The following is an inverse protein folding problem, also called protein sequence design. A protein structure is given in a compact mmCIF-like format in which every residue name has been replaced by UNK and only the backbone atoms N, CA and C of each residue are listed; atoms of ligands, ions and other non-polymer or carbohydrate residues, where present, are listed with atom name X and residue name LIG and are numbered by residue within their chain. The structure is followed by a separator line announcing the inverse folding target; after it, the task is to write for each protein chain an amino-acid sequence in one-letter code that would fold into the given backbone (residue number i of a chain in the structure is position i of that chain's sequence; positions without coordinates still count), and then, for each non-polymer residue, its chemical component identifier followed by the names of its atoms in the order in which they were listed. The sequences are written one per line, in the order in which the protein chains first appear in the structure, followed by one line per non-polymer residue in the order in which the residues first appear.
data_IF_225666860421
#
_entry.id   IF_225666860421
#
_cell.length_a   1.000
_cell.length_b   1.000
_cell.length_c   1.000
_cell.angle_alpha   90.00
_cell.angle_beta   90.00
_cell.angle_gamma   90.00
#
_symmetry.space_group_name_H-M   'P 1'
#
loop_
_entity.id
_entity.type
_entity.pdbx_description
1 polymer ?
#
# COMPACT_ATOMS: atom_id res chain seq x y z
N UNK A 1 21.17 -30.46 -35.91
CA UNK A 1 21.74 -29.55 -35.18
C UNK A 1 20.39 -29.34 -34.16
N UNK A 2 20.15 -29.56 -32.87
CA UNK A 2 18.80 -29.81 -32.37
C UNK A 2 19.35 -28.60 -31.20
N UNK A 3 18.33 -27.37 -31.22
CA UNK A 3 18.09 -26.66 -29.94
C UNK A 3 17.74 -27.34 -28.72
N UNK A 4 18.38 -27.80 -27.52
CA UNK A 4 17.84 -28.20 -26.12
C UNK A 4 17.51 -26.89 -25.45
N UNK A 5 15.92 -26.64 -25.17
CA UNK A 5 15.13 -25.77 -24.86
C UNK A 5 15.33 -25.87 -23.18
N UNK A 6 15.99 -25.23 -22.69
CA UNK A 6 15.79 -25.19 -20.99
C UNK A 6 15.14 -25.08 -20.39
N UNK A 7 14.91 -25.92 -19.15
CA UNK A 7 13.49 -26.37 -18.35
C UNK A 7 13.36 -25.10 -17.59
N UNK A 8 11.51 -24.91 -17.64
CA UNK A 8 11.37 -23.85 -16.71
C UNK A 8 11.71 -24.61 -15.27
N UNK A 9 12.17 -23.94 -14.60
CA UNK A 9 12.09 -23.93 -13.18
C UNK A 9 10.78 -24.05 -12.50
N UNK A 10 10.04 -25.08 -11.79
CA UNK A 10 8.69 -25.20 -11.50
C UNK A 10 9.17 -25.03 -9.58
N UNK A 11 9.15 -24.00 -9.51
CA UNK A 11 9.18 -23.67 -8.21
C UNK A 11 7.80 -24.49 -7.04
N UNK A 12 8.89 -25.62 -6.01
CA UNK A 12 7.69 -26.64 -5.52
C UNK A 12 6.77 -25.24 -4.32
N UNK A 13 5.81 -25.45 -4.76
CA UNK A 13 4.62 -24.61 -3.37
C UNK A 13 4.50 -26.17 -2.50
N UNK A 14 5.45 -26.42 -1.76
CA UNK A 14 5.56 -27.62 -0.60
C UNK A 14 5.92 -27.07 0.36
N UNK A 15 4.81 -25.75 1.11
CA UNK A 15 5.17 -25.27 3.09
C UNK A 15 4.04 -24.62 2.91
N UNK A 16 2.74 -25.07 2.37
CA UNK A 16 1.26 -24.44 2.95
C UNK A 16 0.63 -25.45 3.79
N UNK A 17 1.11 -25.94 5.28
CA UNK A 17 0.04 -26.48 6.09
C UNK A 17 0.68 -26.11 7.27
N UNK A 18 0.12 -25.09 8.60
CA UNK A 18 0.39 -24.85 10.07
C UNK A 18 -0.07 -23.29 10.18
N UNK A 19 -0.92 -22.73 10.31
CA UNK A 19 -1.34 -22.01 11.17
C UNK A 19 -3.41 -21.83 10.82
N UNK A 20 -3.46 -22.54 11.97
CA UNK A 20 -4.56 -22.66 12.85
C UNK A 20 -5.54 -21.37 12.79
N UNK A 21 -6.88 -21.50 12.34
CA UNK A 21 -8.42 -20.99 13.06
C UNK A 21 -8.72 -19.84 11.83
N UNK A 22 -9.60 -20.35 11.24
CA UNK A 22 -10.98 -20.46 10.02
C UNK A 22 -11.41 -19.16 10.20
N UNK A 23 -11.11 -18.15 9.67
CA UNK A 23 -12.12 -17.58 8.82
C UNK A 23 -11.46 -17.76 6.93
N UNK A 24 -11.86 -18.68 6.02
CA UNK A 24 -11.49 -18.71 5.29
C UNK A 24 -12.11 -17.23 4.24
N UNK A 25 -11.09 -16.37 4.37
CA UNK A 25 -11.13 -15.16 3.31
C UNK A 25 -11.79 -15.87 1.86
N UNK A 26 -12.68 -15.33 1.78
CA UNK A 26 -13.44 -15.64 0.41
C UNK A 26 -12.61 -14.00 -0.43
N UNK A 27 -11.59 -15.02 -1.56
CA UNK A 27 -10.82 -14.54 -2.36
C UNK A 27 -11.05 -13.93 -3.53
N UNK A 28 -12.64 -14.88 -3.73
CA UNK A 28 -13.18 -14.63 -5.22
C UNK A 28 -13.87 -13.29 -5.46
N UNK A 29 -14.00 -12.66 -4.39
CA UNK A 29 -14.15 -11.06 -4.27
C UNK A 29 -13.01 -10.29 -5.11
N UNK A 30 -12.15 -10.92 -5.13
CA UNK A 30 -10.99 -9.85 -5.72
C UNK A 30 -10.33 -10.61 -7.60
N UNK A 31 -11.16 -11.18 -7.97
CA UNK A 31 -11.17 -11.67 -9.11
C UNK A 31 -11.15 -11.15 -10.72
N UNK A 32 -12.34 -10.22 -9.95
CA UNK A 32 -12.38 -8.74 -11.11
C UNK A 32 -11.23 -7.56 -10.99
N UNK A 33 -10.69 -7.93 -10.04
CA UNK A 33 -9.33 -6.81 -9.97
C UNK A 33 -8.32 -7.05 -10.68
N UNK A 34 -8.33 -5.89 -11.77
CA UNK A 34 -6.91 -5.21 -12.79
C UNK A 34 -5.78 -4.34 -12.12
N UNK A 35 -6.44 -3.60 -11.44
CA UNK A 35 -5.24 -2.63 -10.67
C UNK A 35 -5.01 -2.54 -9.10
N UNK A 36 -3.72 -3.05 -9.17
CA UNK A 36 -3.26 -3.32 -7.29
C UNK A 36 -2.99 -1.49 -6.85
N UNK A 37 -3.59 -0.71 -6.44
CA UNK A 37 -2.89 0.14 -5.42
C UNK A 37 -2.44 -0.15 -4.07
N UNK A 38 -1.16 0.09 -3.92
CA UNK A 38 -0.44 0.34 -2.57
C UNK A 38 -0.08 0.94 -2.00
N UNK A 39 -0.67 1.75 -0.56
CA UNK A 39 0.39 2.74 0.38
C UNK A 39 1.56 2.25 0.75
N UNK A 40 2.14 2.81 0.63
CA UNK A 40 3.96 3.08 0.90
C UNK A 40 4.10 2.08 2.26
N UNK A 41 4.10 3.66 3.06
CA UNK A 41 4.72 3.21 4.80
C UNK A 41 4.18 2.74 5.59
N UNK A 42 4.29 1.84 6.44
CA UNK A 42 3.69 0.51 7.30
C UNK A 42 3.04 -0.77 6.60
N UNK A 43 2.91 -0.03 5.03
CA UNK A 43 2.60 -1.33 3.95
C UNK A 43 3.60 -1.72 2.93
N UNK A 44 4.30 -1.07 3.06
CA UNK A 44 4.79 -1.84 1.71
C UNK A 44 6.52 -2.34 2.31
N UNK A 45 6.52 -2.11 3.62
CA UNK A 45 7.40 -2.52 4.63
C UNK A 45 6.80 -2.87 6.20
N UNK A 46 7.03 -3.56 7.16
CA UNK A 46 5.72 -4.03 8.06
C UNK A 46 6.51 -2.64 9.41
N UNK A 47 5.57 -2.11 10.29
CA UNK A 47 5.99 -1.47 11.46
C UNK A 47 7.39 -1.43 12.08
N UNK A 48 7.02 -2.59 12.47
CA UNK A 48 8.43 -3.14 13.36
C UNK A 48 10.12 -2.92 12.81
N UNK A 49 10.21 -2.09 11.49
CA UNK A 49 11.09 -1.56 10.75
C UNK A 49 11.62 -0.12 11.55
N UNK A 50 10.39 0.25 12.11
CA UNK A 50 10.59 1.41 12.52
C UNK A 50 11.23 2.66 11.79
N UNK A 51 11.18 2.74 10.59
CA UNK A 51 11.83 3.53 9.73
C UNK A 51 10.64 4.86 9.45
N UNK A 52 9.44 4.96 10.14
CA UNK A 52 8.85 6.07 9.85
C UNK A 52 8.71 6.52 11.15
N UNK A 53 9.33 6.25 12.42
CA UNK A 53 9.86 6.87 13.61
C UNK A 53 11.03 7.99 13.11
N UNK A 54 11.85 7.47 12.18
CA UNK A 54 12.95 8.88 12.15
C UNK A 54 11.84 9.77 11.40
N UNK A 55 11.02 9.99 10.67
CA UNK A 55 10.13 10.91 9.90
C UNK A 55 9.25 11.51 11.04
N UNK A 56 8.39 10.71 11.93
CA UNK A 56 7.73 11.27 12.91
C UNK A 56 8.73 12.40 13.82
N UNK A 57 10.12 11.88 14.13
CA UNK A 57 10.96 12.89 14.84
C UNK A 57 11.22 13.88 14.30
N UNK A 58 12.09 13.86 13.14
CA UNK A 58 11.96 14.89 11.95
C UNK A 58 11.25 15.71 11.77
N UNK A 59 9.80 15.13 11.66
CA UNK A 59 8.58 16.06 12.02
C UNK A 59 8.38 17.09 13.17
N UNK A 60 8.86 16.47 14.36
CA UNK A 60 8.38 17.33 15.91
C UNK A 60 9.60 18.45 15.58
N UNK A 61 10.61 17.91 14.89
CA UNK A 61 11.88 18.74 15.30
C UNK A 61 12.16 20.07 14.45
N UNK A 62 11.04 19.81 13.21
CA UNK A 62 10.67 20.77 11.68
C UNK A 62 9.68 21.73 12.61
N UNK A 63 8.15 21.25 13.18
CA UNK A 63 7.45 21.95 13.76
C UNK A 63 8.27 22.87 15.11
N UNK A 64 8.70 22.29 16.13
CA UNK A 64 9.32 22.78 16.94
C UNK A 64 10.09 24.55 16.59
N UNK A 65 10.85 24.35 15.57
CA UNK A 65 12.13 25.00 14.86
C UNK A 65 10.66 25.80 14.01
N UNK A 66 10.18 25.84 13.12
CA UNK A 66 9.37 26.44 12.35
C UNK A 66 8.48 27.73 13.23
N UNK A 67 7.71 26.84 14.23
CA UNK A 67 6.91 27.93 15.00
C UNK A 67 7.61 28.38 16.22
N UNK A 68 8.92 28.18 16.46
CA UNK A 68 9.64 28.43 17.60
C UNK A 68 9.46 28.08 18.76
N UNK A 69 8.61 27.16 18.93
CA UNK A 69 8.15 26.35 20.42
C UNK A 69 8.76 25.08 21.09
N UNK A 70 8.31 24.89 22.05
CA UNK A 70 9.14 23.54 22.81
C UNK A 70 8.74 22.23 22.01
N UNK A 71 9.29 21.15 22.34
CA UNK A 71 9.16 19.54 21.39
C UNK A 71 8.01 19.50 21.62
N UNK A 72 7.76 19.16 23.28
CA UNK A 72 6.29 19.11 23.28
C UNK A 72 5.14 19.88 23.51
N UNK A 73 5.20 20.76 22.86
CA UNK A 73 3.93 21.90 22.08
C UNK A 73 3.92 20.95 20.84
N UNK A 74 4.93 21.08 19.74
CA UNK A 74 5.38 20.64 18.33
C UNK A 74 4.37 19.15 18.67
N UNK A 75 4.84 18.73 19.67
CA UNK A 75 3.78 17.20 19.47
C UNK A 75 2.47 17.30 19.91
N UNK A 76 1.86 18.48 20.52
CA UNK A 76 0.41 18.85 21.11
C UNK A 76 0.15 19.34 18.99
N UNK A 77 0.49 20.06 18.61
CA UNK A 77 0.63 20.77 17.05
C UNK A 77 0.71 19.68 16.15
N UNK A 78 1.56 18.46 15.93
CA UNK A 78 1.40 17.47 14.94
C UNK A 78 -0.38 16.65 15.57
N UNK A 79 -0.02 16.47 16.65
CA UNK A 79 -1.39 15.30 17.14
C UNK A 79 -2.75 16.61 16.88
N UNK A 80 -2.66 17.72 16.80
CA UNK A 80 -3.65 18.48 16.57
C UNK A 80 -3.77 18.44 14.91
N UNK A 81 -3.08 18.84 14.72
CA UNK A 81 -3.09 18.46 12.84
C UNK A 81 -3.41 17.17 12.02
N UNK A 82 -2.50 16.24 12.55
CA UNK A 82 -3.44 15.01 12.26
C UNK A 82 -4.84 14.86 12.32
N UNK A 83 -5.27 14.91 13.21
CA UNK A 83 -6.60 14.55 13.47
C UNK A 83 -7.59 16.18 12.93
N UNK A 84 -6.96 16.87 12.78
CA UNK A 84 -8.18 17.92 12.31
C UNK A 84 -8.25 18.28 10.27
N UNK A 85 -6.65 17.84 10.29
CA UNK A 85 -6.45 17.84 8.62
C UNK A 85 -6.00 16.55 7.57
N UNK A 86 -5.90 15.91 8.23
CA UNK A 86 -5.35 14.07 7.99
C UNK A 86 -3.69 14.17 8.07
N UNK A 87 -3.33 15.17 8.12
CA UNK A 87 -1.65 15.25 8.13
C UNK A 87 -0.83 16.83 8.64
N UNK A 88 0.49 16.48 9.60
CA UNK A 88 0.62 17.46 10.19
C UNK A 88 1.10 18.66 8.94
N UNK A 89 1.86 18.36 7.63
CA UNK A 89 1.99 18.97 6.56
C UNK A 89 0.75 19.58 6.29
N UNK A 90 -0.62 19.28 6.37
CA UNK A 90 -1.77 19.72 5.92
C UNK A 90 -2.10 20.70 6.73
N UNK A 91 -2.05 20.76 8.05
CA UNK A 91 -2.14 21.53 9.25
C UNK A 91 -0.98 22.86 9.35
N UNK A 92 -0.12 22.19 8.87
CA UNK A 92 1.33 23.56 8.70
C UNK A 92 0.67 24.66 7.95
N UNK A 93 0.48 23.96 6.53
CA UNK A 93 0.03 24.83 5.57
C UNK A 93 -1.17 25.67 5.25
N UNK A 94 -2.00 24.99 5.71
CA UNK A 94 -3.50 25.41 6.11
C UNK A 94 -3.52 26.83 7.67
N UNK A 95 -2.51 26.53 8.79
CA UNK A 95 -2.70 27.58 9.34
C UNK A 95 -1.36 28.44 10.08
N UNK A 96 -0.40 28.05 8.89
CA UNK A 96 0.95 28.79 8.88
C UNK A 96 1.40 29.28 7.56
N UNK A 97 0.55 28.85 6.33
CA UNK A 97 1.11 29.03 5.21
C UNK A 97 2.75 28.19 4.83
N UNK A 98 2.90 27.79 5.19
CA UNK A 98 4.07 26.93 5.54
C UNK A 98 3.98 26.46 3.84
N UNK A 99 5.39 26.58 3.30
CA UNK A 99 6.03 25.92 2.06
C UNK A 99 6.15 24.35 1.90
N UNK A 100 5.33 23.58 1.32
CA UNK A 100 5.71 22.00 1.55
C UNK A 100 6.85 21.55 1.36
N UNK A 101 7.09 22.07 0.71
CA UNK A 101 9.33 21.36 -0.21
C UNK A 101 9.89 21.28 1.02
N UNK A 102 9.90 22.55 1.80
CA UNK A 102 11.25 22.47 2.65
C UNK A 102 10.55 21.76 3.82
N UNK A 103 9.52 21.20 4.26
CA UNK A 103 9.14 20.70 5.05
C UNK A 103 9.32 18.94 4.21
N UNK A 104 8.95 18.57 3.52
CA UNK A 104 8.90 17.55 2.57
C UNK A 104 10.34 16.87 2.58
N UNK A 105 11.36 17.76 2.12
CA UNK A 105 12.70 17.66 2.04
C UNK A 105 13.25 17.73 3.13
N UNK A 106 13.07 17.74 4.64
CA UNK A 106 13.55 17.60 5.88
C UNK A 106 13.35 16.48 6.41
N UNK A 107 11.92 16.49 6.59
CA UNK A 107 11.33 14.98 6.66
C UNK A 107 11.89 13.56 6.35
N UNK A 108 11.80 13.63 4.69
CA UNK A 108 12.38 12.32 4.33
C UNK A 108 13.50 12.53 3.70
N UNK A 109 14.41 13.42 4.21
CA UNK A 109 16.07 12.60 4.71
C UNK A 109 16.13 12.18 5.80
N UNK A 110 16.19 11.06 5.76
CA UNK A 110 16.28 9.59 6.79
C UNK A 110 17.27 8.54 6.36
N UNK A 111 17.46 7.64 7.50
CA UNK A 111 18.45 6.45 6.89
C UNK A 111 17.57 5.52 6.61
N UNK A 112 17.77 4.72 4.99
CA UNK A 112 16.80 3.65 4.51
C UNK A 112 17.64 2.18 5.08
N UNK A 113 18.33 2.45 5.39
CA UNK A 113 19.53 1.01 6.09
C UNK A 113 19.05 0.04 6.83
N UNK A 114 17.92 0.21 7.33
CA UNK A 114 17.13 -0.76 8.06
C UNK A 114 16.39 -1.22 7.43
N UNK A 115 15.98 -0.97 6.60
CA UNK A 115 14.73 -1.56 5.37
C UNK A 115 15.62 -3.15 5.13
N UNK A 116 15.16 -4.17 5.09
CA UNK A 116 15.08 -5.08 4.39
C UNK A 116 14.72 -5.25 2.81
N UNK A 117 15.56 -6.21 2.43
CA UNK A 117 15.56 -6.16 0.84
C UNK A 117 14.47 -7.39 1.02
N UNK A 118 13.51 -7.47 0.38
CA UNK A 118 12.59 -8.55 0.15
C UNK A 118 12.45 -9.15 -1.30
N UNK A 119 12.83 -10.10 -1.59
CA UNK A 119 12.94 -10.87 -3.21
C UNK A 119 11.23 -11.73 -2.93
N UNK A 120 10.96 -11.86 -1.70
CA UNK A 120 9.79 -12.74 -2.03
C UNK A 120 8.52 -11.82 -2.22
N UNK A 121 8.38 -10.55 -1.64
CA UNK A 121 7.41 -9.67 -1.83
C UNK A 121 7.56 -9.13 -2.98
N UNK A 122 8.47 -8.98 -3.43
CA UNK A 122 9.05 -8.51 -5.20
C UNK A 122 8.23 -9.68 -5.78
N UNK A 123 8.40 -11.09 -5.50
CA UNK A 123 7.93 -12.08 -6.21
C UNK A 123 5.94 -12.02 -6.35
N UNK A 124 5.73 -11.75 -5.34
CA UNK A 124 4.45 -11.85 -4.95
C UNK A 124 3.80 -10.94 -5.42
N UNK A 125 4.14 -9.77 -5.69
CA UNK A 125 3.75 -8.04 -5.96
C UNK A 125 3.91 -8.65 -7.97
N UNK A 126 5.03 -8.76 -8.24
CA UNK A 126 4.71 -9.36 -10.00
C UNK A 126 4.05 -10.59 -10.25
N UNK A 127 3.39 -11.11 -9.64
CA UNK A 127 2.82 -12.52 -9.82
C UNK A 127 1.13 -12.25 -9.89
N UNK A 128 0.65 -11.05 -8.94
CA UNK A 128 -0.71 -10.00 -9.00
C UNK A 128 -1.07 -9.76 -10.76
N UNK A 129 -2.12 -10.32 -11.14
CA UNK A 129 -2.35 -9.78 -12.33
C UNK A 129 -2.32 -8.59 -12.70
N UNK A 130 -2.31 -7.83 -13.87
CA UNK A 130 -2.90 -6.45 -14.49
C UNK A 130 -1.58 -5.48 -13.65
N UNK A 131 -2.45 -4.19 -13.16
CA UNK A 131 -1.98 -3.00 -13.39
C UNK A 131 -0.64 -3.15 -11.52
N UNK A 132 0.01 -2.50 -11.00
CA UNK A 132 0.42 -2.45 -9.76
C UNK A 132 0.79 -0.78 -9.84
N UNK A 133 0.46 0.08 -8.79
CA UNK A 133 0.72 1.40 -8.44
C UNK A 133 0.95 1.41 -6.84
N UNK A 134 1.94 2.76 -6.50
CA UNK A 134 2.02 2.98 -5.03
C UNK A 134 1.31 4.40 -5.05
N UNK A 135 0.65 4.52 -4.08
CA UNK A 135 0.13 5.68 -3.57
C UNK A 135 0.52 6.24 -2.44
N UNK A 136 1.21 7.62 -2.08
CA UNK A 136 1.38 7.77 -0.24
C UNK A 136 1.14 8.90 0.31
N UNK A 137 1.08 9.15 1.24
CA UNK A 137 1.21 10.80 1.65
C UNK A 137 2.46 11.33 1.39
N UNK A 138 3.66 10.27 1.13
CA UNK A 138 5.08 10.94 1.07
C UNK A 138 5.27 11.51 -0.07
N UNK A 139 6.27 12.02 -0.43
CA UNK A 139 6.45 12.28 -1.99
C UNK A 139 7.18 11.42 -2.69
N UNK A 140 6.90 11.20 -4.22
CA UNK A 140 7.79 10.23 -4.90
C UNK A 140 8.93 9.93 -4.99
N UNK A 141 9.67 11.02 -5.10
CA UNK A 141 11.28 10.93 -4.66
C UNK A 141 11.87 10.18 -3.49
N UNK A 142 10.70 10.31 -2.05
CA UNK A 142 11.30 9.25 -0.67
C UNK A 142 10.25 8.20 -1.26
N UNK A 143 9.30 8.06 -1.91
CA UNK A 143 8.63 6.38 -2.20
C UNK A 143 9.55 6.16 -2.88
N UNK A 144 10.27 6.28 -3.87
CA UNK A 144 11.34 5.73 -4.57
C UNK A 144 12.51 4.91 -4.19
N UNK A 145 12.68 5.68 -2.97
CA UNK A 145 14.03 5.29 -2.36
C UNK A 145 13.79 4.10 -1.45
N UNK A 146 12.25 3.99 -0.55
CA UNK A 146 11.56 3.15 0.24
C UNK A 146 12.18 1.65 -1.12
N UNK A 147 11.35 1.79 -2.14
CA UNK A 147 11.49 0.79 -3.15
C UNK A 147 12.57 0.42 -3.50
N UNK A 148 13.53 1.26 -3.84
CA UNK A 148 14.79 0.71 -3.79
C UNK A 148 15.54 -0.05 -2.93
N UNK A 149 15.58 0.36 -1.66
CA UNK A 149 16.15 -0.25 -0.40
C UNK A 149 15.37 -1.79 -0.40
N UNK A 150 14.22 -2.26 -0.80
CA UNK A 150 13.20 -2.87 -0.30
C UNK A 150 13.55 -3.80 -1.78
N UNK A 151 13.95 -3.27 -2.64
CA UNK A 151 14.02 -4.06 -3.82
C UNK A 151 12.71 -4.61 -4.89
N UNK A 152 12.07 -3.55 -4.88
CA UNK A 152 10.80 -3.29 -5.30
C UNK A 152 10.32 -2.49 -6.77
N UNK A 153 11.10 -1.73 -6.75
CA UNK A 153 11.47 -0.56 -7.91
C UNK A 153 10.44 -0.81 -9.13
N UNK A 154 10.68 -2.37 -9.18
CA UNK A 154 10.78 -2.96 -11.25
C UNK A 154 9.14 -3.38 -10.69
N UNK A 155 8.69 -3.61 -10.20
CA UNK A 155 7.11 -3.99 -9.09
C UNK A 155 6.01 -3.21 -9.78
N UNK A 156 6.21 -1.67 -9.99
CA UNK A 156 5.20 -0.77 -10.25
C UNK A 156 5.49 -0.12 -11.30
N UNK A 157 4.17 -0.26 -11.72
CA UNK A 157 4.29 1.20 -12.82
C UNK A 157 4.53 2.46 -13.25
N UNK A 158 4.08 2.87 -11.98
CA UNK A 158 3.93 4.64 -11.24
C UNK A 158 3.58 4.28 -9.72
N UNK A 159 4.39 5.77 -9.56
CA UNK A 159 4.47 6.28 -8.00
C UNK A 159 3.81 7.40 -8.14
N UNK A 160 2.96 7.18 -6.98
CA UNK A 160 2.58 8.89 -6.72
C UNK A 160 2.59 9.53 -5.69
N UNK A 161 3.01 10.24 -5.22
CA UNK A 161 3.48 10.87 -4.17
C UNK A 161 1.94 12.09 -3.67
N UNK A 162 2.09 12.58 -2.88
CA UNK A 162 1.15 13.66 -2.08
C UNK A 162 1.32 14.70 -3.14
N UNK A 163 2.73 15.44 -3.58
CA UNK A 163 2.50 16.17 -4.70
C UNK A 163 1.78 15.99 -6.08
N UNK A 164 1.45 14.85 -6.47
CA UNK A 164 0.24 14.99 -7.41
C UNK A 164 -0.62 15.13 -7.15
N UNK A 165 -0.90 14.94 -6.12
CA UNK A 165 -2.52 15.63 -5.16
C UNK A 165 -2.83 16.78 -5.11
N UNK A 166 -1.47 17.71 -5.01
CA UNK A 166 -1.84 18.69 -4.71
C UNK A 166 -1.52 19.72 -3.54
N UNK A 167 -0.27 18.33 -2.87
CA UNK A 167 -0.20 18.51 -1.42
C UNK A 167 -2.04 18.34 -0.50
N UNK A 168 -2.58 18.01 -1.06
CA UNK A 168 -3.90 17.68 -0.07
C UNK A 168 -3.46 15.79 -0.27
N UNK A 169 -3.77 15.84 0.70
CA UNK A 169 -3.42 13.79 1.75
C UNK A 169 -4.57 13.28 1.21
N UNK A 170 -4.39 11.72 1.88
CA UNK A 170 -5.38 10.88 2.60
C UNK A 170 -5.62 11.25 3.82
N UNK A 171 -6.91 10.85 4.02
CA UNK A 171 -8.13 10.43 3.25
C UNK A 171 -9.03 11.45 2.68
N UNK A 172 -8.59 12.56 2.09
CA UNK A 172 -9.61 13.75 1.48
C UNK A 172 -9.88 13.06 -0.22
N UNK A 173 -11.12 12.93 -0.34
CA UNK A 173 -11.89 12.28 -1.17
C UNK A 173 -11.15 13.34 -2.70
N UNK A 174 -10.88 14.26 -2.54
CA UNK A 174 -10.08 15.34 -3.79
C UNK A 174 -8.67 14.49 -4.36
N UNK A 175 -7.68 14.31 -2.76
CA UNK A 175 -7.12 13.56 -3.45
C UNK A 175 -6.59 12.36 -4.18
N UNK A 176 -7.78 11.33 -3.75
CA UNK A 176 -8.12 10.02 -4.61
C UNK A 176 -8.77 10.59 -6.16
N UNK A 177 -10.01 11.22 -5.87
CA UNK A 177 -10.07 12.06 -7.33
C UNK A 177 -8.76 12.24 -8.45
N UNK A 178 -7.88 13.01 -8.02
CA UNK A 178 -6.81 13.58 -8.63
C UNK A 178 -6.23 12.22 -9.15
N UNK A 179 -5.36 11.61 -8.17
CA UNK A 179 -4.73 10.18 -8.19
C UNK A 179 -5.72 9.31 -9.47
N UNK A 180 -6.66 8.90 -8.77
CA UNK A 180 -7.37 8.26 -10.00
C UNK A 180 -7.33 8.29 -11.07
N UNK A 181 -7.58 9.74 -11.43
CA UNK A 181 -8.06 10.26 -12.69
C UNK A 181 -6.34 10.61 -13.51
N UNK A 182 -5.08 10.94 -12.73
CA UNK A 182 -4.00 10.69 -13.17
C UNK A 182 -3.33 9.32 -13.65
N UNK A 183 -3.85 8.23 -12.67
CA UNK A 183 -3.37 7.13 -13.03
C UNK A 183 -4.27 6.15 -14.00
N UNK A 184 -5.35 6.69 -14.34
CA UNK A 184 -6.52 5.78 -15.45
C UNK A 184 -7.34 4.82 -14.46
N UNK A 185 -7.04 4.92 -13.36
CA UNK A 185 -8.23 4.26 -11.90
C UNK A 185 -9.10 3.81 -12.57
N UNK A 186 -9.69 2.34 -12.83
CA UNK A 186 -11.37 2.54 -12.55
C UNK A 186 -11.34 1.86 -11.40
N UNK A 187 -12.29 2.61 -10.41
CA UNK A 187 -12.24 1.69 -8.72
C UNK A 187 -12.97 0.76 -8.74
N UNK A 188 -13.98 0.22 -9.70
CA UNK A 188 -14.79 -1.17 -9.45
C UNK A 188 -13.87 -2.28 -10.02
N UNK A 189 -12.98 -1.77 -11.00
CA UNK A 189 -11.64 -2.78 -10.81
C UNK A 189 -10.23 -2.62 -10.00
N UNK A 190 -10.42 -2.31 -8.66
CA UNK A 190 -9.43 -2.00 -8.47
C UNK A 190 -9.33 -2.09 -7.17
N UNK A 191 -8.32 -2.64 -6.27
CA UNK A 191 -8.05 -2.99 -5.24
C UNK A 191 -6.59 -2.33 -4.46
N UNK A 192 -7.33 -1.79 -3.13
CA UNK A 192 -5.76 -0.81 -2.65
C UNK A 192 -5.92 -1.54 -1.39
N UNK A 193 -4.42 -1.75 -0.74
CA UNK A 193 -3.80 -1.63 0.33
C UNK A 193 -3.37 -0.94 1.32
N UNK A 194 -3.53 -0.55 2.61
CA UNK A 194 -3.34 0.88 3.47
C UNK A 194 -3.16 0.10 5.22
N UNK A 195 -2.22 0.74 5.47
CA UNK A 195 -2.12 0.62 6.87
C UNK A 195 -2.80 1.83 8.16
N UNK A 196 -3.43 2.61 7.17
CA UNK A 196 -4.82 3.61 8.29
C UNK A 196 -5.99 3.31 7.14
N UNK A 197 -6.42 2.30 8.11
CA UNK A 197 -7.99 2.50 8.04
C UNK A 197 -8.73 3.62 7.28
N UNK A 198 -8.49 4.82 7.58
CA UNK A 198 -8.85 6.11 7.14
C UNK A 198 -9.08 6.32 5.67
N UNK A 199 -8.06 6.09 4.98
CA UNK A 199 -7.62 6.03 3.84
C UNK A 199 -8.38 5.10 3.09
N UNK A 200 -9.04 4.35 3.42
CA UNK A 200 -9.81 3.04 2.88
C UNK A 200 -11.25 3.55 2.40
N UNK A 201 -11.90 4.22 3.50
CA UNK A 201 -13.40 4.90 3.31
C UNK A 201 -13.45 5.46 1.72
N UNK A 202 -12.40 6.14 1.38
CA UNK A 202 -13.13 6.79 -0.17
C UNK A 202 -12.99 5.75 -1.05
N UNK A 203 -11.73 5.21 -1.03
CA UNK A 203 -11.64 3.45 -2.05
C UNK A 203 -12.95 2.84 -1.88
N UNK A 204 -13.10 2.69 -0.54
CA UNK A 204 -14.65 1.65 -0.37
C UNK A 204 -15.97 2.28 -1.26
N UNK A 205 -16.36 3.62 -1.00
CA UNK A 205 -16.88 4.41 -1.32
C UNK A 205 -17.40 4.44 -2.79
N UNK A 206 -15.76 4.37 -3.43
CA UNK A 206 -15.95 4.32 -5.28
C UNK A 206 -16.07 3.03 -6.18
N UNK A 207 -16.56 1.72 -4.67
CA UNK A 207 -16.53 0.56 -5.22
C UNK A 207 -15.33 -0.39 -5.02
N UNK A 208 -14.11 0.06 -4.79
CA UNK A 208 -13.29 -0.64 -5.01
C UNK A 208 -12.60 -1.28 -3.78
N UNK A 209 -12.24 -3.02 -3.89
CA UNK A 209 -11.40 -3.38 -3.31
C UNK A 209 -10.71 -3.10 -2.10
N UNK A 210 -11.19 -3.32 -0.52
CA UNK A 210 -10.38 -3.05 0.37
C UNK A 210 -9.48 -2.92 1.18
N UNK A 211 -8.49 -3.61 1.49
CA UNK A 211 -7.76 -4.59 2.65
C UNK A 211 -6.64 -3.80 3.43
N UNK A 212 -7.10 -3.68 4.47
CA UNK A 212 -6.47 -2.90 5.71
C UNK A 212 -5.44 -4.07 6.19
N UNK A 213 -3.76 -3.58 6.43
CA UNK A 213 -2.98 -4.31 6.71
C UNK A 213 -2.78 -3.73 8.32
N UNK A 214 -3.26 -4.46 9.11
CA UNK A 214 -2.89 -4.12 10.44
C UNK A 214 -2.48 -5.24 11.61
N UNK A 215 -2.45 -4.84 12.85
CA UNK A 215 -1.94 -5.70 13.53
C UNK A 215 -3.53 -5.75 14.30
N UNK A 216 -3.97 -5.11 14.09
CA UNK A 216 -5.39 -5.08 14.92
C UNK A 216 -6.38 -5.91 14.26
N UNK A 217 -7.04 -6.79 14.67
CA UNK A 217 -7.92 -7.60 14.09
C UNK A 217 -9.61 -7.19 14.05
N UNK A 218 -9.57 -5.75 14.54
CA UNK A 218 -10.70 -5.00 14.32
C UNK A 218 -10.83 -3.60 13.19
N UNK A 219 -11.52 -4.26 12.11
CA UNK A 219 -12.23 -3.21 11.11
C UNK A 219 -13.40 -2.31 11.06
N UNK A 220 -13.16 -1.15 10.81
CA UNK A 220 -14.55 -0.81 9.80
C UNK A 220 -15.39 -1.65 9.13
N UNK A 221 -16.72 -1.31 8.94
CA UNK A 221 -17.57 -3.01 8.33
C UNK A 221 -17.15 -1.93 6.60
N UNK A 222 -16.25 -0.97 6.27
CA UNK A 222 -16.56 -0.79 4.79
C UNK A 222 -14.74 -1.30 3.97
N UNK A 223 -14.05 -1.88 5.08
CA UNK A 223 -13.19 -2.92 4.86
C UNK A 223 -13.65 -4.45 4.48
N UNK A 224 -13.16 -4.89 3.03
CA UNK A 224 -13.29 -5.95 2.65
C UNK A 224 -12.35 -7.32 3.58
N UNK A 225 -11.28 -7.00 3.58
CA UNK A 225 -10.36 -7.75 4.21
C UNK A 225 -9.29 -7.40 5.00
N UNK A 226 -8.95 -7.56 5.96
CA UNK A 226 -7.86 -7.19 6.94
C UNK A 226 -6.72 -8.41 7.39
N UNK A 227 -5.58 -7.96 7.19
CA UNK A 227 -4.77 -9.27 7.58
C UNK A 227 -3.55 -7.93 8.35
N UNK A 228 -2.77 -8.79 9.01
CA UNK A 228 -1.75 -8.25 9.72
C UNK A 228 0.13 -8.59 9.32
N UNK A 229 -0.42 -8.88 8.08
CA UNK A 229 0.95 -9.23 7.09
C UNK A 229 0.98 -9.11 5.94
N UNK A 230 1.28 -8.31 5.12
CA UNK A 230 1.50 -7.93 3.37
C UNK A 230 1.81 -9.08 3.15
N UNK A 231 2.62 -9.79 3.14
CA UNK A 231 3.42 -11.00 2.45
C UNK A 231 2.60 -12.40 2.51
N UNK A 232 2.39 -12.49 3.86
CA UNK A 232 0.67 -13.57 4.08
C UNK A 232 -0.25 -13.69 3.33
N UNK A 233 -0.76 -12.44 3.45
CA UNK A 233 -2.08 -12.18 2.12
C UNK A 233 -1.99 -12.25 1.06
N UNK A 234 -0.39 -12.04 0.36
CA UNK A 234 -0.43 -11.79 -0.77
C UNK A 234 -0.02 -12.97 -1.38
N UNK A 235 0.42 -13.99 -0.46
CA UNK A 235 0.43 -15.77 -0.67
C UNK A 235 -0.67 -16.31 -0.58
N UNK A 236 -1.56 -16.00 0.06
CA UNK A 236 -2.81 -16.49 0.01
C UNK A 236 -3.45 -16.08 -1.35
N UNK A 237 -3.80 -14.60 -1.50
CA UNK A 237 -4.46 -13.96 -2.75
C UNK A 237 -3.76 -14.73 -4.43
N UNK A 238 -2.52 -14.59 -4.12
CA UNK A 238 -1.82 -15.06 -4.99
C UNK A 238 -2.19 -16.51 -5.56
N UNK A 239 -2.61 -17.43 -4.66
CA UNK A 239 -2.39 -18.65 -4.58
C UNK A 239 -3.59 -19.31 -5.27
N UNK A 240 -5.04 -17.92 -4.65
CA UNK A 240 -6.31 -18.23 -5.34
C UNK A 240 -6.34 -17.64 -6.58
N UNK A 241 -5.34 -16.56 -7.26
CA UNK A 241 -5.84 -16.05 -8.22
C UNK A 241 -5.63 -17.25 -9.30
N UNK A 242 -4.81 -18.25 -8.83
CA UNK A 242 -3.89 -19.30 -10.02
C UNK A 242 -4.85 -20.53 -9.48
N UNK A 243 -5.31 -20.67 -8.86
CA UNK A 243 -6.52 -21.78 -8.43
C UNK A 243 -7.90 -21.85 -9.39
N UNK A 244 -7.80 -21.92 -10.58
CA UNK A 244 -8.70 -21.92 -11.65
C UNK A 244 -9.60 -23.21 -11.33
N UNK A 245 -10.80 -23.36 -11.16
CA UNK A 245 -11.72 -24.09 -11.02
C UNK A 245 -11.60 -25.34 -11.65
N UNK A 246 -11.06 -26.29 -11.27
CA UNK A 246 -11.01 -27.36 -12.30
C UNK A 246 -11.94 -27.50 -12.99
N UNK A 247 -12.10 -28.10 -13.87
CA UNK A 247 -13.16 -27.83 -15.00
C UNK A 247 -13.82 -28.83 -15.03
N UNK A 248 -15.13 -28.59 -15.21
CA UNK A 248 -17.02 -29.31 -15.62
C UNK A 248 -16.39 -29.74 -16.95
N UNK A 249 -16.07 -30.47 -17.12
CA UNK A 249 -16.29 -31.80 -18.17
C UNK A 249 -17.48 -31.65 -19.27
N UNK A 250 -17.79 -30.92 -19.95
CA UNK A 250 -18.86 -30.95 -20.73
C UNK A 250 -18.93 -32.21 -21.29
N UNK A 251 -19.79 -32.81 -20.34
CA UNK A 251 -19.91 -34.34 -21.09
C UNK A 251 -20.95 -34.27 -22.08
N UNK A 252 -20.32 -33.85 -23.54
CA UNK A 252 -21.27 -34.14 -25.15
C UNK A 252 -21.80 -34.88 -24.57
N UNK A 253 -23.43 -35.48 -24.45
CA UNK A 253 -23.88 -36.77 -24.58
C UNK A 253 -24.43 -36.66 -26.42
N UNK A 254 -23.70 -37.71 -26.75
CA UNK A 254 -24.29 -37.88 -28.17
C UNK A 254 -25.39 -39.13 -27.85
N UNK A 255 -26.45 -38.42 -28.45
CA UNK A 255 -27.43 -39.19 -28.44
C UNK A 255 -27.28 -39.67 -30.27
N UNK A 256 -27.01 -41.26 -30.21
CA UNK A 256 -27.70 -41.87 -31.20
C UNK A 256 -29.02 -42.10 -32.05
#
# INVERSE_FOLDING_TARGET
MGELAAPRKRFAIEHVALFGTNCRMDFDQFSHVDTWIFDLDNTLYPPKVRIFDQIEEKMRLFVADFLNVSLDEADVFRAQYWRSHGTTLAGMMDRHAMPPEAFLQFVHDIDFSPLPHSAELSALISALPGRKIVYTNGTEPYARRVLQARGLEQNFEAVYGIEHASYRPKPHAEAFTEIFARAAVTPQSAAMFEDDSRNLQVPADLGMRTVYISPDATSPDYIDATHQDLEAFLVQLVAACFSTPSGELRRSHVHT
#
